data_IF_512659992616
#
_entry.id   IF_512659992616
#
_cell.length_a   1.000
_cell.length_b   1.000
_cell.length_c   1.000
_cell.angle_alpha   90.00
_cell.angle_beta   90.00
_cell.angle_gamma   90.00
#
_symmetry.space_group_name_H-M   'P 1'
#
loop_
_entity.id
_entity.type
_entity.pdbx_description
1 polymer ?
#
# COMPACT_ATOMS: atom_id res chain seq x y z
N UNK A 1 25.25 13.75 0.65
CA UNK A 1 24.77 12.34 0.15
C UNK A 1 25.26 11.49 -0.70
N UNK A 2 25.65 10.56 -0.96
CA UNK A 2 26.00 9.82 -1.74
C UNK A 2 25.13 9.28 -3.11
N UNK A 3 23.70 8.70 -1.93
CA UNK A 3 22.66 8.12 -2.94
C UNK A 3 21.97 9.22 -3.41
N UNK A 4 22.51 10.09 -3.32
CA UNK A 4 21.19 11.59 -3.70
C UNK A 4 22.40 12.21 -4.96
N UNK A 5 23.68 12.22 -5.02
CA UNK A 5 24.37 12.25 -6.08
C UNK A 5 24.40 11.39 -6.97
N UNK A 6 24.11 10.05 -6.73
CA UNK A 6 24.21 9.02 -7.68
C UNK A 6 22.85 8.55 -8.04
N UNK A 7 21.50 9.05 -7.85
CA UNK A 7 20.12 8.68 -8.05
C UNK A 7 20.42 8.17 -9.29
N UNK A 8 21.17 9.00 -10.80
CA UNK A 8 20.16 7.95 -11.93
C UNK A 8 20.63 7.04 -11.63
N UNK A 9 22.56 6.28 -10.98
CA UNK A 9 22.83 5.12 -11.67
C UNK A 9 22.06 4.29 -10.61
N UNK A 10 21.40 4.50 -9.42
CA UNK A 10 20.85 3.52 -8.49
C UNK A 10 19.47 2.71 -9.78
N UNK A 11 19.57 1.13 -9.43
CA UNK A 11 18.56 0.49 -9.55
C UNK A 11 18.25 -0.02 -8.45
N UNK A 12 17.14 -0.41 -8.10
CA UNK A 12 16.19 -0.73 -7.05
C UNK A 12 16.06 -2.77 -7.88
N UNK A 13 15.49 -3.46 -6.24
CA UNK A 13 15.09 -4.43 -6.66
C UNK A 13 13.45 -4.42 -7.31
N UNK A 14 12.98 -3.53 -7.21
CA UNK A 14 11.80 -3.79 -8.03
C UNK A 14 12.22 -3.66 -9.80
N UNK A 15 13.44 -2.21 -9.94
CA UNK A 15 13.48 -1.97 -11.26
C UNK A 15 13.91 -3.66 -12.23
N UNK A 16 14.79 -4.20 -11.29
CA UNK A 16 15.43 -5.62 -11.98
C UNK A 16 14.37 -6.79 -12.41
N UNK A 17 13.21 -6.83 -11.09
CA UNK A 17 11.84 -7.52 -11.36
C UNK A 17 11.28 -6.82 -12.84
N UNK A 18 10.80 -5.43 -12.81
CA UNK A 18 9.87 -5.23 -14.20
C UNK A 18 10.93 -5.24 -14.80
N UNK A 19 11.97 -5.21 -14.90
CA UNK A 19 13.02 -5.29 -16.34
C UNK A 19 13.06 -6.87 -16.85
N UNK A 20 12.74 -7.83 -16.00
CA UNK A 20 12.95 -8.92 -16.17
C UNK A 20 11.89 -9.89 -16.69
N UNK A 21 10.86 -9.25 -15.78
CA UNK A 21 9.70 -9.83 -15.61
C UNK A 21 8.75 -9.77 -17.46
N UNK A 22 8.28 -11.00 -17.60
CA UNK A 22 7.53 -10.90 -19.01
C UNK A 22 6.50 -10.73 -18.99
N UNK A 23 4.96 -11.13 -18.41
CA UNK A 23 3.76 -10.88 -18.61
C UNK A 23 3.36 -11.01 -16.64
N UNK A 24 2.66 -10.33 -16.00
CA UNK A 24 1.93 -10.25 -15.38
C UNK A 24 0.41 -9.79 -15.65
N UNK A 25 -0.31 -10.42 -14.97
CA UNK A 25 -1.99 -10.28 -15.61
C UNK A 25 -2.77 -8.80 -15.22
N UNK A 26 -2.35 -8.29 -13.75
CA UNK A 26 -2.80 -7.33 -13.43
C UNK A 26 -2.27 -6.66 -11.89
N UNK A 27 -1.18 -5.22 -12.30
CA UNK A 27 -0.50 -4.80 -11.31
C UNK A 27 -1.13 -3.96 -10.16
N UNK A 28 -0.92 -3.78 -8.77
CA UNK A 28 -1.70 -2.93 -8.29
C UNK A 28 -0.66 -2.27 -7.48
N UNK A 29 -0.41 -1.10 -7.85
CA UNK A 29 0.68 -0.76 -6.83
C UNK A 29 0.09 0.28 -5.18
N UNK A 30 0.46 -0.17 -3.87
CA UNK A 30 -0.27 0.80 -3.36
C UNK A 30 0.65 1.56 -2.38
N UNK A 31 0.28 2.73 -1.95
CA UNK A 31 1.22 3.04 -1.09
C UNK A 31 0.63 4.28 0.02
N UNK A 32 1.12 4.88 0.78
CA UNK A 32 0.40 5.71 1.93
C UNK A 32 1.27 5.86 3.16
N UNK A 33 0.63 6.28 4.16
CA UNK A 33 1.72 6.47 5.01
C UNK A 33 1.63 5.35 6.28
N UNK A 34 -0.15 4.96 6.24
CA UNK A 34 -0.67 4.26 7.18
C UNK A 34 -1.51 3.07 6.69
N UNK A 35 -1.84 1.85 7.29
CA UNK A 35 -2.75 0.77 6.14
C UNK A 35 -2.13 0.36 5.09
N UNK A 36 -0.78 0.23 4.41
CA UNK A 36 -0.59 -0.34 3.70
C UNK A 36 -0.89 -1.53 3.62
N UNK A 37 -0.09 -2.34 4.49
CA UNK A 37 0.13 -3.76 4.65
C UNK A 37 -1.65 -4.50 4.69
N UNK A 38 -2.04 -3.68 5.67
CA UNK A 38 -3.64 -4.28 5.70
C UNK A 38 -4.57 -4.40 4.68
N UNK A 39 -4.48 -2.98 4.03
CA UNK A 39 -4.99 -2.68 2.58
C UNK A 39 -4.54 -3.91 1.43
N UNK A 40 -3.51 -4.24 1.17
CA UNK A 40 -2.68 -5.09 0.35
C UNK A 40 -3.43 -6.53 0.92
N UNK A 41 -3.25 -6.85 1.93
CA UNK A 41 -3.84 -8.09 2.77
C UNK A 41 -5.11 -8.21 2.09
N UNK A 42 -6.04 -7.14 2.38
CA UNK A 42 -7.76 -7.25 1.98
C UNK A 42 -7.30 -7.69 0.44
N UNK A 43 -7.19 -6.79 -0.10
CA UNK A 43 -6.76 -6.88 -2.03
C UNK A 43 -6.61 -8.42 -1.99
N UNK A 44 -5.63 -9.18 -1.61
CA UNK A 44 -4.50 -10.51 -1.49
C UNK A 44 -6.36 -10.97 -1.55
N UNK A 45 -6.87 -11.12 -0.16
CA UNK A 45 -7.96 -11.59 0.36
C UNK A 45 -9.17 -12.19 -0.34
N UNK A 46 -9.30 -11.54 -1.23
CA UNK A 46 -10.38 -10.71 -1.80
C UNK A 46 -10.20 -11.79 -3.67
N UNK A 47 -9.17 -11.33 -4.06
CA UNK A 47 -9.07 -11.91 -4.94
C UNK A 47 -8.63 -13.61 -5.34
N UNK A 48 -7.95 -14.11 -4.14
CA UNK A 48 -7.98 -15.20 -3.53
C UNK A 48 -9.29 -15.94 -3.47
N UNK A 49 -10.12 -15.41 -2.50
CA UNK A 49 -11.78 -16.07 -2.71
C UNK A 49 -12.69 -16.02 -3.67
N UNK A 50 -11.99 -15.15 -4.66
CA UNK A 50 -13.07 -15.73 -6.26
C UNK A 50 -11.80 -16.56 -7.15
N UNK A 51 -11.18 -16.98 -6.42
CA UNK A 51 -10.63 -18.33 -6.85
C UNK A 51 -9.24 -17.89 -8.19
N UNK A 52 -9.09 -16.62 -7.99
CA UNK A 52 -7.60 -16.34 -8.56
C UNK A 52 -6.37 -16.02 -7.97
N UNK A 53 -5.38 -16.48 -8.24
CA UNK A 53 -4.17 -16.38 -8.14
C UNK A 53 -3.70 -14.96 -7.60
N UNK A 54 -3.41 -14.48 -6.26
CA UNK A 54 -2.42 -13.59 -6.11
C UNK A 54 -1.64 -13.22 -5.50
N UNK A 55 -0.53 -12.43 -5.07
CA UNK A 55 0.36 -12.02 -4.27
C UNK A 55 0.40 -10.84 -3.60
N UNK A 56 1.12 -10.68 -2.44
CA UNK A 56 1.77 -9.39 -1.48
C UNK A 56 2.53 -9.87 -2.07
N UNK A 57 3.45 -8.64 -2.38
CA UNK A 57 5.29 -8.09 -2.96
C UNK A 57 5.31 -7.05 -2.32
N UNK A 58 6.79 -6.67 -2.08
CA UNK A 58 7.54 -5.11 -2.19
C UNK A 58 8.17 -4.98 -0.42
N UNK A 59 7.76 -4.08 0.18
CA UNK A 59 7.96 -3.54 1.51
C UNK A 59 7.44 -3.87 2.30
N UNK A 60 6.24 -5.15 2.03
CA UNK A 60 5.29 -5.76 2.38
C UNK A 60 5.15 -7.49 1.99
N UNK A 61 4.95 -8.62 2.47
CA UNK A 61 5.28 -10.13 2.14
C UNK A 61 6.35 -10.40 1.79
N UNK A 62 6.31 -10.82 0.55
CA UNK A 62 7.64 -11.06 -0.03
C UNK A 62 8.18 -10.58 -0.87
N UNK A 63 9.65 -10.73 -1.04
CA UNK A 63 10.55 -10.06 -1.92
C UNK A 63 10.85 -10.06 -3.25
N UNK A 64 10.51 -9.13 -4.16
CA UNK A 64 9.68 -9.27 -5.30
C UNK A 64 11.03 -10.06 -6.47
N UNK A 65 12.18 -10.59 -6.16
CA UNK A 65 13.04 -11.18 -6.55
C UNK A 65 13.18 -13.06 -6.20
N UNK A 66 12.63 -13.26 -4.82
CA UNK A 66 12.33 -14.31 -4.97
C UNK A 66 11.11 -15.17 -5.15
N UNK A 67 10.12 -14.17 -5.70
CA UNK A 67 9.34 -15.19 -6.31
C UNK A 67 8.93 -14.93 -8.12
N UNK A 68 8.74 -16.39 -8.10
CA UNK A 68 8.52 -16.76 -9.64
C UNK A 68 6.97 -16.30 -10.06
N UNK A 69 6.45 -15.59 -10.66
CA UNK A 69 4.77 -14.98 -10.52
C UNK A 69 4.26 -15.07 -11.91
N UNK A 70 3.66 -16.00 -12.40
CA UNK A 70 2.95 -16.43 -13.39
C UNK A 70 2.00 -15.83 -14.15
N UNK A 71 1.75 -15.55 -15.30
CA UNK A 71 1.22 -14.62 -16.31
C UNK A 71 -0.02 -14.60 -15.94
N UNK A 72 -1.14 -15.53 -14.92
CA UNK A 72 -2.35 -15.70 -14.69
C UNK A 72 -2.60 -14.73 -12.97
N UNK A 73 -1.40 -14.55 -12.60
CA UNK A 73 -1.86 -14.09 -11.31
C UNK A 73 -1.86 -12.48 -11.09
N UNK A 74 -2.56 -12.13 -9.94
CA UNK A 74 -2.39 -10.96 -10.02
C UNK A 74 -1.63 -10.31 -8.69
N UNK A 75 -0.43 -9.52 -9.57
CA UNK A 75 0.69 -9.03 -7.77
C UNK A 75 0.34 -7.64 -7.00
N UNK A 76 0.12 -7.52 -6.08
CA UNK A 76 -0.16 -6.45 -5.14
C UNK A 76 1.04 -6.09 -4.63
N UNK A 77 1.35 -4.39 -5.37
CA UNK A 77 2.95 -4.24 -4.89
C UNK A 77 2.62 -3.15 -3.47
N UNK A 78 3.34 -3.54 -2.55
CA UNK A 78 3.38 -2.59 -1.60
C UNK A 78 4.40 -1.26 -1.57
N UNK A 79 4.22 -0.07 -1.88
CA UNK A 79 5.35 0.89 -1.99
C UNK A 79 5.72 1.56 -1.11
N UNK A 80 6.77 1.41 -0.45
CA UNK A 80 7.29 2.81 0.64
C UNK A 80 7.55 4.08 -0.60
N UNK A 81 7.90 4.74 0.36
CA UNK A 81 8.49 6.44 -0.12
C UNK A 81 9.52 5.95 -0.70
N UNK A 82 10.37 5.39 -0.20
CA UNK A 82 11.86 4.87 -0.58
C UNK A 82 11.98 4.21 -2.00
N UNK A 83 11.05 3.32 -2.12
CA UNK A 83 11.32 2.41 -3.28
C UNK A 83 10.66 3.67 -4.20
N UNK A 84 9.74 4.17 -4.25
CA UNK A 84 8.70 5.38 -5.42
C UNK A 84 10.11 6.29 -5.39
N UNK A 85 10.88 6.47 -4.47
CA UNK A 85 11.81 7.60 -4.50
C UNK A 85 13.41 6.99 -5.74
N UNK A 86 13.12 5.78 -5.64
CA UNK A 86 14.38 5.53 -6.44
C UNK A 86 14.27 4.57 -7.98
N UNK A 87 13.07 3.86 -7.60
CA UNK A 87 12.83 3.32 -8.48
C UNK A 87 12.00 3.64 -9.60
N UNK A 88 12.75 3.40 -10.85
CA UNK A 88 12.54 4.48 -12.48
C UNK A 88 11.23 3.11 -13.48
N UNK A 89 11.22 1.47 -13.15
CA UNK A 89 10.72 0.94 -14.72
C UNK A 89 9.82 0.26 -13.77
N UNK A 90 8.82 0.59 -13.12
CA UNK A 90 7.48 -0.04 -12.13
C UNK A 90 6.62 0.34 -13.43
N UNK A 91 5.66 -0.57 -13.59
CA UNK A 91 4.69 -0.26 -14.62
C UNK A 91 3.15 -1.08 -13.60
N UNK A 92 2.41 0.08 -13.50
CA UNK A 92 1.12 -0.44 -12.70
C UNK A 92 0.01 -0.33 -14.08
N UNK A 93 -0.69 -1.36 -13.53
CA UNK A 93 -2.72 -1.51 -14.00
C UNK A 93 -3.33 -0.28 -13.17
N UNK A 94 -3.31 -0.94 -11.95
CA UNK A 94 -3.44 0.71 -10.93
C UNK A 94 -2.94 0.82 -9.77
N UNK A 95 -3.05 2.27 -9.27
CA UNK A 95 -2.08 2.65 -8.45
C UNK A 95 -3.25 3.63 -7.13
N UNK A 96 -2.82 3.08 -5.84
CA UNK A 96 -3.60 3.75 -5.38
C UNK A 96 -2.67 4.61 -4.01
N UNK A 97 -2.97 5.86 -3.22
CA UNK A 97 -2.06 6.34 -2.67
C UNK A 97 -3.52 6.40 -1.27
N UNK A 98 -3.48 5.48 -0.06
CA UNK A 98 -4.43 5.42 0.79
C UNK A 98 -4.59 7.08 1.65
N UNK A 99 -3.72 7.42 2.48
CA UNK A 99 -3.68 8.47 3.00
C UNK A 99 -2.29 8.93 3.26
N UNK A 100 -1.81 10.15 3.53
CA UNK A 100 -0.63 10.88 3.95
C UNK A 100 -1.17 11.97 4.99
N UNK A 101 -0.04 11.49 6.06
CA UNK A 101 0.29 12.30 7.28
C UNK A 101 1.66 12.20 7.75
N UNK A 102 2.21 12.74 8.79
CA UNK A 102 3.44 12.83 8.43
C UNK A 102 4.08 12.20 9.38
N UNK A 103 5.32 11.66 8.64
CA UNK A 103 6.20 10.78 8.77
C UNK A 103 7.21 10.37 8.01
N UNK A 104 8.84 9.99 8.26
CA UNK A 104 9.71 9.76 7.86
C UNK A 104 10.22 11.64 7.63
N UNK A 105 9.82 12.47 7.83
CA UNK A 105 10.32 13.26 7.55
C UNK A 105 12.14 14.11 8.06
N UNK A 106 13.11 12.78 8.99
CA UNK A 106 14.09 12.38 8.81
C UNK A 106 14.92 12.41 7.55
N UNK A 107 14.08 12.03 6.35
CA UNK A 107 14.71 11.23 5.68
C UNK A 107 14.00 12.35 3.95
N UNK A 108 12.62 12.59 4.39
CA UNK A 108 12.25 13.81 3.22
C UNK A 108 12.24 14.92 3.38
N UNK A 109 12.84 15.16 4.66
CA UNK A 109 12.79 16.75 5.46
C UNK A 109 11.64 17.63 4.91
N UNK A 110 10.74 18.02 4.51
CA UNK A 110 9.58 18.32 4.39
C UNK A 110 8.29 17.55 3.97
N UNK A 111 7.16 17.80 4.33
CA UNK A 111 6.11 17.07 4.05
C UNK A 111 5.60 17.45 2.73
N UNK A 112 6.18 18.36 1.66
CA UNK A 112 5.52 18.88 0.53
C UNK A 112 6.65 17.42 -0.69
N UNK A 113 8.09 17.74 0.14
CA UNK A 113 8.87 16.28 -0.61
C UNK A 113 7.86 14.84 -0.12
N UNK A 114 7.68 14.77 0.63
CA UNK A 114 7.12 13.18 1.29
C UNK A 114 6.25 12.95 0.12
N UNK A 115 5.06 14.27 0.09
CA UNK A 115 3.87 13.94 -0.53
C UNK A 115 4.46 13.67 -1.87
N UNK A 116 5.13 14.81 -2.65
CA UNK A 116 5.93 14.57 -3.93
C UNK A 116 6.19 13.24 -4.32
N UNK A 117 6.98 12.47 -3.47
CA UNK A 117 7.38 11.69 -3.85
C UNK A 117 6.43 10.03 -3.72
N UNK A 118 5.87 10.04 -2.58
CA UNK A 118 4.41 9.10 -3.04
C UNK A 118 3.60 9.46 -4.04
N UNK A 119 3.57 10.28 -4.63
CA UNK A 119 2.49 11.19 -6.37
C UNK A 119 3.44 10.08 -7.26
N UNK A 120 5.07 10.14 -7.14
CA UNK A 120 5.55 9.23 -7.82
C UNK A 120 4.80 7.80 -8.74
N UNK A 121 4.09 7.15 -7.42
CA UNK A 121 3.26 5.97 -7.91
C UNK A 121 2.65 5.89 -9.38
N UNK A 122 2.07 7.61 -9.29
CA UNK A 122 1.12 7.87 -10.68
C UNK A 122 1.68 7.93 -11.49
N UNK A 123 3.15 7.88 -11.88
CA UNK A 123 3.93 8.12 -13.06
C UNK A 123 4.14 7.02 -13.53
N UNK A 124 3.84 5.79 -12.69
CA UNK A 124 4.09 4.41 -12.83
C UNK A 124 2.80 3.93 -13.33
N UNK A 125 2.27 4.38 -13.87
CA UNK A 125 0.65 3.75 -14.15
C UNK A 125 1.47 3.80 -16.33
N UNK A 126 0.53 2.44 -16.17
CA UNK A 126 0.35 2.55 -17.83
C UNK A 126 -0.15 3.25 -18.26
N UNK A 127 -0.40 3.45 -19.89
CA UNK A 127 -1.52 4.30 -20.69
C UNK A 127 -2.70 4.29 -19.88
N UNK A 128 -3.02 3.00 -20.05
CA UNK A 128 -4.84 2.28 -20.02
C UNK A 128 -4.71 2.46 -18.11
N UNK A 129 -3.56 2.66 -17.33
CA UNK A 129 -3.99 2.96 -15.78
C UNK A 129 -4.70 3.62 -15.20
N UNK A 130 -5.23 3.17 -14.04
CA UNK A 130 -5.86 4.04 -13.28
C UNK A 130 -5.51 4.29 -11.69
N UNK A 131 -5.13 5.46 -11.40
CA UNK A 131 -5.23 6.11 -10.11
C UNK A 131 -5.90 6.16 -8.94
N UNK A 132 -6.03 5.83 -8.11
CA UNK A 132 -6.80 6.55 -6.91
C UNK A 132 -5.95 7.24 -5.58
N UNK A 133 -6.61 8.36 -5.01
CA UNK A 133 -6.21 8.94 -3.47
C UNK A 133 -6.91 9.30 -2.92
N UNK A 134 -7.16 9.37 -1.50
CA UNK A 134 -7.68 9.65 -0.58
C UNK A 134 -7.85 11.50 -0.71
N UNK A 135 -8.82 12.09 -1.21
CA UNK A 135 -9.48 13.28 -1.05
C UNK A 135 -8.61 14.26 0.03
N UNK A 136 -8.24 13.93 1.54
CA UNK A 136 -8.09 14.61 2.77
C UNK A 136 -6.70 14.82 2.15
N UNK A 137 -5.64 14.18 1.58
CA UNK A 137 -4.53 13.65 1.61
C UNK A 137 -3.65 14.93 0.18
N UNK A 138 -4.54 15.13 -0.70
CA UNK A 138 -4.12 16.38 -1.66
C UNK A 138 -5.52 17.27 -2.00
N UNK A 139 -4.88 18.61 -2.84
CA UNK A 139 -6.16 19.06 -3.11
C UNK A 139 -5.98 18.56 -4.69
N UNK A 140 -7.47 19.13 -5.32
CA UNK A 140 -7.46 17.86 -6.50
C UNK A 140 -6.47 17.98 -7.35
N UNK A 141 -5.89 17.00 -8.10
CA UNK A 141 -4.94 16.80 -8.57
C UNK A 141 -5.60 16.45 -10.24
N UNK A 142 -5.18 17.17 -11.01
CA UNK A 142 -5.71 17.62 -12.32
C UNK A 142 -4.82 16.43 -13.32
N UNK A 143 -4.88 15.37 -13.12
CA UNK A 143 -4.34 14.22 -13.93
C UNK A 143 -5.43 12.96 -14.40
N UNK A 144 -5.18 12.76 -16.01
CA UNK A 144 -6.34 11.82 -16.45
C UNK A 144 -6.18 11.02 -15.78
N UNK A 145 -7.21 9.82 -15.82
CA UNK A 145 -7.35 8.59 -15.13
C UNK A 145 -7.14 8.78 -13.60
N UNK A 146 -6.70 9.54 -12.98
CA UNK A 146 -6.62 9.95 -11.42
C UNK A 146 -8.04 9.92 -11.00
N UNK A 147 -8.52 9.12 -9.81
CA UNK A 147 -10.18 10.10 -9.04
C UNK A 147 -9.36 10.01 -7.31
N UNK A 148 -10.28 10.75 -7.05
CA UNK A 148 -10.34 10.86 -5.63
C UNK A 148 -11.39 9.97 -5.11
N UNK A 149 -11.08 9.55 -3.75
CA UNK A 149 -12.36 9.06 -2.89
C UNK A 149 -12.14 9.55 -1.36
N UNK A 150 -13.53 9.57 -0.65
CA UNK A 150 -13.41 9.82 0.62
C UNK A 150 -13.18 8.47 1.57
N UNK A 151 -13.52 7.56 1.27
CA UNK A 151 -13.57 6.37 1.84
C UNK A 151 -13.01 4.95 1.42
N UNK A 152 -12.20 4.10 1.94
CA UNK A 152 -12.65 2.87 1.59
C UNK A 152 -14.08 1.85 1.54
N UNK A 153 -13.72 1.40 0.05
CA UNK A 153 -15.56 1.24 0.12
C UNK A 153 -15.18 0.30 -1.15
N UNK A 154 -16.72 -0.72 -1.19
CA UNK A 154 -17.03 -1.85 -2.31
C UNK A 154 -16.58 -1.26 -3.90
N UNK A 155 -16.74 -0.31 -4.07
CA UNK A 155 -17.28 0.40 -5.45
C UNK A 155 -15.25 1.22 -5.80
N UNK A 156 -14.79 1.46 -4.70
CA UNK A 156 -13.78 1.69 -5.09
C UNK A 156 -12.85 0.52 -5.52
N UNK A 157 -12.84 -0.18 -4.68
CA UNK A 157 -12.36 -2.17 -4.29
C UNK A 157 -12.16 -2.55 -5.94
N UNK A 158 -13.29 -2.21 -6.49
CA UNK A 158 -14.15 -2.83 -7.62
C UNK A 158 -13.45 -2.20 -8.65
N UNK A 159 -13.24 -0.83 -8.85
CA UNK A 159 -12.50 -0.09 -9.90
C UNK A 159 -10.65 -0.47 -9.89
N UNK A 160 -10.14 0.07 -8.34
CA UNK A 160 -9.02 -1.20 -8.30
C UNK A 160 -8.81 -2.26 -8.74
N UNK A 161 -9.62 -3.27 -8.70
CA UNK A 161 -9.31 -4.47 -9.43
C UNK A 161 -9.61 -4.68 -11.16
N UNK A 162 -10.17 -3.67 -11.34
CA UNK A 162 -10.51 -3.29 -12.42
C UNK A 162 -11.50 -4.90 -13.29
N UNK A 163 -12.10 -5.35 -12.50
CA UNK A 163 -12.40 -6.92 -12.81
C UNK A 163 -13.72 -6.83 -12.58
N UNK A 164 -14.73 -6.71 -12.89
CA UNK A 164 -15.80 -6.96 -12.48
C UNK A 164 -16.89 -8.38 -12.12
N UNK A 165 -15.87 -9.60 -12.62
CA UNK A 165 -16.23 -10.89 -12.24
C UNK A 165 -15.66 -10.96 -10.95
N UNK A 166 -14.74 -10.16 -10.24
CA UNK A 166 -14.12 -10.38 -8.71
C UNK A 166 -15.65 -10.24 -7.69
N UNK A 167 -16.54 -10.72 -6.61
CA UNK A 167 -17.55 -10.76 -6.20
C UNK A 167 -16.44 -10.24 -4.83
N UNK A 168 -16.75 -9.11 -4.46
CA UNK A 168 -16.83 -8.01 -3.13
C UNK A 168 -17.87 -7.97 -2.26
N UNK A 169 -17.50 -8.99 -0.87
CA UNK A 169 -18.88 -8.94 -0.21
C UNK A 169 -18.80 -7.94 0.96
N UNK A 170 -19.40 -7.80 1.64
CA UNK A 170 -19.79 -6.56 2.54
C UNK A 170 -17.85 -6.15 3.12
N UNK A 171 -17.32 -5.60 3.33
CA UNK A 171 -15.92 -5.27 3.58
C UNK A 171 -16.04 -5.01 5.53
N UNK A 172 -15.76 -5.85 5.64
CA UNK A 172 -15.73 -6.03 7.09
C UNK A 172 -14.11 -5.99 7.61
N UNK A 173 -12.87 -4.50 7.98
CA UNK A 173 -11.66 -4.34 8.02
C UNK A 173 -11.46 -5.34 9.31
N UNK A 174 -12.12 -5.07 10.47
CA UNK A 174 -11.55 -6.22 11.78
C UNK A 174 -11.71 -7.45 11.51
N UNK A 175 -11.87 -8.10 10.53
CA UNK A 175 -11.35 -9.49 10.20
C UNK A 175 -10.07 -10.09 10.08
N UNK A 176 -9.29 -8.76 9.56
CA UNK A 176 -8.17 -9.22 8.46
C UNK A 176 -7.02 -8.43 9.42
N UNK A 177 -7.17 -8.91 10.74
CA UNK A 177 -5.24 -8.51 11.83
C UNK A 177 -4.53 -8.91 10.81
N UNK A 178 -3.44 -8.36 10.90
CA UNK A 178 -1.83 -8.60 10.67
C UNK A 178 -1.49 -8.66 12.20
N UNK A 179 -0.66 -9.66 12.21
CA UNK A 179 0.52 -9.29 13.35
C UNK A 179 1.23 -8.32 13.89
N UNK A 180 1.16 -7.76 15.04
CA UNK A 180 1.45 -7.11 15.37
C UNK A 180 1.20 -5.16 15.38
N UNK A 181 -0.30 -5.50 15.09
CA UNK A 181 -1.56 -4.22 14.41
C UNK A 181 -2.51 -4.60 15.43
N UNK A 182 -2.97 -3.91 16.35
CA UNK A 182 -3.76 -3.79 17.73
C UNK A 182 -4.11 -5.43 17.88
N UNK A 183 -2.87 -6.00 18.02
CA UNK A 183 -3.03 -7.63 18.68
C UNK A 183 -3.03 -7.79 19.60
N UNK A 184 -4.08 -8.21 20.28
CA UNK A 184 -4.68 -8.79 21.65
C UNK A 184 -3.97 -10.04 21.75
N UNK A 185 -2.71 -10.15 22.57
CA UNK A 185 -1.84 -11.57 22.64
C UNK A 185 -1.83 -12.27 23.91
N UNK A 186 -2.35 -11.24 24.64
CA UNK A 186 -2.54 -11.95 26.53
C UNK A 186 -3.61 -11.18 27.10
N UNK A 187 -4.22 -11.65 27.68
CA UNK A 187 -5.58 -11.59 28.55
C UNK A 187 -5.97 -12.29 29.66
N UNK A 188 -5.47 -11.02 30.95
CA UNK A 188 -5.39 -12.03 32.40
C UNK A 188 -7.11 -11.20 33.31
N UNK A 189 -7.64 -10.98 33.65
CA UNK A 189 -9.05 -10.53 34.19
C UNK A 189 -9.64 -9.64 33.64
N UNK A 190 -9.72 -8.85 33.87
CA UNK A 190 -10.38 -7.72 33.22
C UNK A 190 -9.05 -6.82 31.74
N UNK A 191 -7.58 -6.83 32.35
CA UNK A 191 -6.88 -6.72 31.34
C UNK A 191 -6.43 -6.82 30.13
N UNK A 192 -5.97 -6.31 29.06
CA UNK A 192 -5.58 -7.34 27.76
C UNK A 192 -4.86 -6.54 27.77
N UNK A 193 -3.57 -7.26 26.67
CA UNK A 193 -2.11 -7.04 26.57
C UNK A 193 -2.11 -6.98 25.27
N UNK A 194 -1.86 -5.66 24.47
CA UNK A 194 -2.06 -5.21 23.36
C UNK A 194 -0.46 -4.88 22.56
N UNK A 195 -0.36 -6.26 21.45
CA UNK A 195 0.62 -5.49 20.29
C UNK A 195 0.11 -4.78 19.39
N UNK A 196 1.26 -3.49 19.26
CA UNK A 196 0.78 -2.40 18.50
C UNK A 196 2.31 -1.84 17.58
N UNK A 197 3.32 -3.02 17.88
CA UNK A 197 4.43 -2.64 17.51
C UNK A 197 4.62 -1.90 15.98
N UNK A 198 4.02 -2.30 15.06
CA UNK A 198 3.60 -1.60 13.80
C UNK A 198 3.09 -0.30 13.76
N UNK A 199 2.91 0.31 14.88
CA UNK A 199 2.52 1.88 14.99
C UNK A 199 3.48 2.34 15.16
N UNK A 200 4.69 3.14 14.00
CA UNK A 200 5.69 4.05 14.12
C UNK A 200 5.18 5.36 13.59
N UNK A 201 4.07 5.67 13.90
CA UNK A 201 3.90 7.10 13.98
C UNK A 201 2.80 7.71 14.53
N UNK A 202 2.83 8.65 15.11
CA UNK A 202 1.79 9.56 16.22
C UNK A 202 0.31 9.38 15.70
N UNK A 203 -0.29 9.28 14.35
CA UNK A 203 -1.26 8.66 14.26
C UNK A 203 -1.83 7.73 14.10
N UNK A 204 -1.35 6.83 13.45
CA UNK A 204 -1.39 5.14 13.84
C UNK A 204 -1.49 4.87 15.38
N UNK A 205 -0.64 5.73 16.49
CA UNK A 205 -0.68 5.51 17.82
C UNK A 205 -1.92 5.57 18.17
N UNK A 206 -2.58 7.19 18.23
CA UNK A 206 -3.45 7.76 18.19
C UNK A 206 -4.57 7.20 17.84
N UNK A 207 -4.62 6.33 16.55
CA UNK A 207 -5.85 5.38 16.28
C UNK A 207 -6.10 3.75 17.11
N UNK A 208 -4.80 3.55 17.82
CA UNK A 208 -5.04 2.30 18.54
C UNK A 208 -5.12 2.80 19.87
N UNK A 209 -5.17 3.70 20.41
CA UNK A 209 -5.81 4.34 21.69
C UNK A 209 -6.76 4.74 21.60
N UNK A 210 -7.18 4.94 20.36
CA UNK A 210 -9.27 5.50 20.35
C UNK A 210 -9.83 4.13 20.49
N UNK A 211 -8.98 2.93 19.73
CA UNK A 211 -9.51 1.45 19.70
C UNK A 211 -9.87 1.30 21.32
N UNK A 212 -8.84 1.79 21.82
CA UNK A 212 -8.92 0.78 24.17
C UNK A 212 -9.76 1.86 24.77
N UNK A 213 -10.58 1.42 25.38
CA UNK A 213 -10.55 2.23 26.71
C UNK A 213 -10.12 2.14 27.79
N UNK A 214 -9.51 2.97 28.90
CA UNK A 214 -9.13 2.65 29.91
C UNK A 214 -7.46 2.20 29.67
N UNK A 215 -6.58 2.85 28.58
CA UNK A 215 -5.54 2.19 27.97
C UNK A 215 -4.29 2.88 29.43
N UNK A 216 -3.22 1.79 30.11
CA UNK A 216 -1.72 2.24 30.27
C UNK A 216 -1.11 2.38 29.05
N UNK A 217 -0.42 2.94 28.98
CA UNK A 217 0.99 2.84 27.57
C UNK A 217 2.07 2.59 28.66
#
# INVERSE_FOLDING_TARGET
DFFKKHKKKIITDLDIFFLNKKKIRYIIGVTGTNGKSSFCNLLNSLIKKNNIKSRVLGNFGNPVLNENISSNEYCILELSSYQLDYSKYIKLDSACILNISTDHLDRHETMAKYKKTKLKIFDFLKSTGVGFYQKKSFSNLKKKNIQCFKNINKLLIQKILNNKSIFIPSINFKRNKLPHRYEIFYKINNFKFIDDSKSTNFDSTRYALKMTSNSIL
#
